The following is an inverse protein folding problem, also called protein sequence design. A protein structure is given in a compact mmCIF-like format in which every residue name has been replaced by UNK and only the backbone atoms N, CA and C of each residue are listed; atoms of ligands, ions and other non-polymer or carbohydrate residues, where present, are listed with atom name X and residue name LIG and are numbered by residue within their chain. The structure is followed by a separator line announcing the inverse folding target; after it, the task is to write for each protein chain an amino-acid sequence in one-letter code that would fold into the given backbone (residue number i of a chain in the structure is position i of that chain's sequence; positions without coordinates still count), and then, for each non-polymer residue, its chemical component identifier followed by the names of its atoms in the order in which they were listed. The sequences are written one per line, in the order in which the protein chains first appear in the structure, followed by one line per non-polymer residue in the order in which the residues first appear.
data_IF_851750604409
#
_entry.id   IF_851750604409
#
_cell.length_a   1.000
_cell.length_b   1.000
_cell.length_c   1.000
_cell.angle_alpha   90.00
_cell.angle_beta   90.00
_cell.angle_gamma   90.00
#
_symmetry.space_group_name_H-M   'P 1'
#
loop_
_entity.id
_entity.type
_entity.pdbx_description
1 polymer ?
#
# COMPACT_ATOMS: atom_id res chain seq x y z
N UNK A 1 11.48 -1.12 -0.52
CA UNK A 1 9.86 -0.32 -1.21
C UNK A 1 9.78 1.20 -1.34
N UNK A 2 9.49 1.59 -0.69
CA UNK A 2 9.61 3.09 -0.82
C UNK A 2 10.13 3.71 -2.24
N UNK A 3 11.86 3.25 -2.05
CA UNK A 3 12.40 3.68 -3.06
C UNK A 3 12.01 2.92 -4.42
N UNK A 4 11.49 1.88 -4.49
CA UNK A 4 11.05 1.11 -5.59
C UNK A 4 9.83 1.85 -6.23
N UNK A 5 9.12 2.03 -5.12
CA UNK A 5 7.58 2.76 -6.10
C UNK A 5 7.73 3.93 -6.48
N UNK A 6 9.10 4.76 -6.00
CA UNK A 6 9.87 6.48 -6.56
C UNK A 6 10.40 5.98 -7.47
N UNK A 7 11.17 4.62 -7.97
CA UNK A 7 12.01 4.97 -9.32
C UNK A 7 10.74 4.33 -10.29
N UNK A 8 9.72 4.07 -10.13
CA UNK A 8 8.63 3.49 -10.72
C UNK A 8 7.57 4.75 -11.64
N UNK A 9 7.33 5.59 -10.27
CA UNK A 9 6.61 6.52 -10.89
C UNK A 9 7.69 8.13 -11.54
N UNK A 10 8.95 7.98 -11.56
CA UNK A 10 9.58 8.33 -12.24
C UNK A 10 10.04 7.92 -13.46
N UNK A 11 10.12 7.17 -13.61
CA UNK A 11 10.44 6.57 -15.12
C UNK A 11 8.95 6.99 -15.99
N UNK A 12 9.60 7.92 -17.01
CA UNK A 12 8.63 8.27 -17.95
C UNK A 12 8.05 7.52 -18.35
N UNK A 13 8.41 6.12 -18.72
CA UNK A 13 7.73 5.14 -19.57
C UNK A 13 6.65 4.47 -18.91
N UNK A 14 6.46 3.71 -17.35
CA UNK A 14 5.60 3.74 -16.88
C UNK A 14 4.39 4.10 -16.84
N UNK A 15 3.64 3.37 -16.97
CA UNK A 15 2.07 3.96 -17.17
C UNK A 15 0.64 3.27 -16.11
N UNK A 16 1.65 2.03 -15.38
CA UNK A 16 0.97 1.72 -14.57
C UNK A 16 1.30 0.98 -13.50
N UNK A 17 1.11 1.32 -12.08
CA UNK A 17 1.96 0.24 -11.06
C UNK A 17 0.66 -0.91 -10.30
N UNK A 18 1.38 -1.95 -10.46
CA UNK A 18 0.56 -2.70 -9.83
C UNK A 18 1.10 -3.36 -8.43
N UNK A 19 0.36 -3.04 -6.97
CA UNK A 19 1.10 -3.36 -5.98
C UNK A 19 0.46 -4.69 -5.05
N UNK A 20 1.27 -5.10 -5.18
CA UNK A 20 1.21 -6.46 -4.28
C UNK A 20 1.06 -6.43 -2.72
N UNK A 21 0.00 -6.82 -2.22
CA UNK A 21 0.27 -6.56 -0.63
C UNK A 21 0.04 -8.06 -0.11
N UNK A 22 0.64 -8.23 0.64
CA UNK A 22 0.20 -9.64 1.49
C UNK A 22 0.90 -9.35 3.09
N UNK A 23 0.82 -8.89 3.96
CA UNK A 23 0.70 -8.19 4.91
C UNK A 23 0.10 -8.42 5.90
N UNK A 24 -0.11 -8.36 7.53
CA UNK A 24 -0.38 -8.51 8.12
C UNK A 24 -0.55 -6.95 9.06
N UNK A 25 0.29 -5.79 8.64
CA UNK A 25 0.61 -4.70 8.72
C UNK A 25 1.94 -4.29 9.76
N UNK A 26 2.10 -3.18 10.70
CA UNK A 26 3.32 -3.19 11.24
C UNK A 26 3.54 -2.21 11.20
N UNK A 27 4.69 -1.26 11.22
CA UNK A 27 5.13 0.03 11.19
C UNK A 27 4.52 1.06 10.50
N UNK A 28 3.66 2.14 11.26
CA UNK A 28 2.92 2.91 11.29
C UNK A 28 3.78 4.05 10.04
N UNK A 29 4.97 4.40 10.39
CA UNK A 29 5.65 5.23 9.83
C UNK A 29 6.37 4.43 8.32
N UNK A 30 6.73 3.81 8.34
CA UNK A 30 7.02 2.84 7.00
C UNK A 30 5.67 2.27 6.04
N UNK A 31 4.64 2.27 6.44
CA UNK A 31 3.14 2.65 5.73
C UNK A 31 3.02 3.51 5.45
N UNK A 32 3.19 4.58 6.10
CA UNK A 32 2.87 6.20 5.51
C UNK A 32 3.77 6.58 4.32
N UNK A 33 5.02 6.17 4.45
CA UNK A 33 6.64 6.34 3.73
C UNK A 33 6.14 5.88 2.31
N UNK A 34 5.15 4.39 2.27
CA UNK A 34 5.14 3.87 0.99
C UNK A 34 3.67 4.55 0.42
N UNK A 35 3.09 5.16 0.85
CA UNK A 35 1.49 5.20 1.02
C UNK A 35 1.40 6.52 0.31
N UNK A 36 2.47 7.45 0.35
CA UNK A 36 2.59 9.13 0.22
C UNK A 36 3.52 8.86 -1.30
N UNK A 37 4.73 7.59 -1.31
CA UNK A 37 4.90 7.76 -2.77
C UNK A 37 3.89 6.92 -3.91
N UNK A 38 3.08 5.90 -3.70
CA UNK A 38 1.85 5.62 -4.41
C UNK A 38 0.62 6.62 -4.39
N UNK A 39 0.77 7.71 -3.78
CA UNK A 39 -0.24 8.83 -3.93
C UNK A 39 0.55 9.67 -4.34
N UNK A 40 1.66 9.87 -4.98
CA UNK A 40 2.89 10.67 -5.66
C UNK A 40 2.56 10.21 -7.10
N UNK A 41 2.28 8.73 -7.39
CA UNK A 41 2.35 7.89 -8.59
C UNK A 41 0.76 8.68 -8.83
N UNK A 42 -0.11 8.52 -7.66
CA UNK A 42 -1.43 8.63 -8.82
C UNK A 42 -1.83 10.16 -9.14
N UNK A 43 -1.22 11.35 -8.40
CA UNK A 43 -1.43 12.60 -8.72
C UNK A 43 -0.43 12.58 -9.59
N UNK A 44 0.54 11.63 -10.39
CA UNK A 44 1.37 12.15 -11.81
C UNK A 44 0.24 11.74 -12.66
N UNK A 45 -0.81 10.76 -12.66
CA UNK A 45 -1.68 10.17 -13.50
C UNK A 45 -1.14 8.98 -13.98
N UNK A 46 -0.52 8.01 -13.39
CA UNK A 46 -0.07 7.17 -13.25
C UNK A 46 -1.15 5.87 -12.47
N UNK A 47 -2.11 5.05 -13.01
CA UNK A 47 -2.93 4.19 -12.41
C UNK A 47 -2.22 3.61 -11.51
N UNK A 48 -2.47 3.32 -10.11
CA UNK A 48 -2.15 2.41 -8.80
C UNK A 48 -3.29 1.36 -8.77
N UNK A 49 -2.70 0.19 -8.76
CA UNK A 49 -3.97 -1.04 -8.95
C UNK A 49 -3.20 -1.76 -7.86
N UNK A 50 -4.14 -1.75 -6.56
CA UNK A 50 -3.55 -2.91 -5.49
C UNK A 50 -4.22 -4.31 -5.67
N UNK A 51 -3.42 -5.09 -5.74
CA UNK A 51 -3.45 -6.77 -5.54
C UNK A 51 -3.64 -7.27 -4.04
N UNK A 52 -4.08 -7.54 -3.27
CA UNK A 52 -4.01 -8.19 -1.93
C UNK A 52 -3.82 -9.87 -2.06
N UNK A 53 -3.05 -10.09 -1.80
CA UNK A 53 -3.05 -11.64 -1.36
C UNK A 53 -3.61 -12.32 0.05
N UNK A 54 -2.73 -12.96 0.62
CA UNK A 54 -3.59 -13.79 1.79
C UNK A 54 -3.61 -12.80 2.66
N UNK A 55 -3.06 -11.87 3.27
CA UNK A 55 -3.19 -10.78 4.43
C UNK A 55 -3.05 -9.30 3.58
N UNK A 56 -3.92 -8.19 3.96
CA UNK A 56 -3.81 -6.87 3.80
C UNK A 56 -4.55 -6.45 4.90
N UNK A 57 -3.53 -6.31 6.18
CA UNK A 57 -4.71 -5.78 7.56
C UNK A 57 -3.96 -4.88 8.15
N UNK A 58 -4.37 -3.74 8.67
CA UNK A 58 -3.73 -2.70 9.53
C UNK A 58 -3.42 -1.96 8.36
N UNK A 59 -1.97 -1.53 8.67
CA UNK A 59 -0.67 -0.83 8.20
C UNK A 59 -0.84 -1.28 5.99
N UNK A 60 -1.15 -2.74 5.90
CA UNK A 60 -1.55 -3.10 4.67
C UNK A 60 -2.84 -2.58 4.16
N UNK A 61 -3.56 -2.49 4.95
CA UNK A 61 -5.03 -1.46 4.11
C UNK A 61 -4.51 0.24 4.11
N UNK A 62 -3.72 0.43 4.91
CA UNK A 62 -3.12 1.69 4.95
C UNK A 62 -2.24 2.15 3.49
N UNK A 63 -1.58 1.70 3.37
CA UNK A 63 -0.75 1.61 1.91
C UNK A 63 -1.83 1.48 0.56
N UNK A 64 -3.10 0.89 0.77
CA UNK A 64 -3.56 0.92 -0.19
C UNK A 64 -4.68 1.43 -0.68
N UNK A 65 -5.24 2.75 0.71
CA UNK A 65 -6.01 3.81 0.31
C UNK A 65 -5.71 4.34 -0.89
N UNK A 66 -4.28 5.07 -1.69
CA UNK A 66 -4.39 5.79 -3.01
C UNK A 66 -5.02 4.87 -4.24
N UNK A 67 -4.92 3.77 -3.89
CA UNK A 67 -4.80 3.20 -4.96
C UNK A 67 -6.36 3.73 -5.90
N UNK A 68 -6.36 3.60 -7.49
CA UNK A 68 -7.56 3.40 -7.77
C UNK A 68 -8.37 2.36 -8.22
N UNK A 69 -8.02 1.04 -8.04
CA UNK A 69 -8.67 0.02 -7.63
C UNK A 69 -8.15 -0.86 -6.75
N UNK A 70 -8.78 -1.64 -6.16
CA UNK A 70 -8.11 -2.27 -4.60
C UNK A 70 -8.90 -4.13 -4.96
N UNK A 71 -8.05 -5.10 -5.41
CA UNK A 71 -8.60 -6.35 -5.71
C UNK A 71 -8.16 -7.06 -4.30
N UNK A 72 -9.25 -7.99 -4.36
CA UNK A 72 -8.69 -9.12 -3.05
C UNK A 72 -9.55 -10.48 -3.51
N UNK A 73 -8.96 -11.49 -2.62
CA UNK A 73 -9.81 -12.62 -2.99
C UNK A 73 -11.08 -12.42 -2.06
N UNK A 74 -11.87 -13.66 -2.28
CA UNK A 74 -13.07 -13.96 -0.81
C UNK A 74 -12.18 -14.30 0.44
N UNK A 75 -11.69 -14.72 0.35
CA UNK A 75 -10.41 -15.45 1.18
C UNK A 75 -9.74 -14.78 1.80
N UNK A 76 -9.33 -13.07 1.20
CA UNK A 76 -8.13 -12.51 1.50
C UNK A 76 -8.69 -11.78 3.36
N UNK A 77 -7.57 -11.77 3.88
CA UNK A 77 -8.30 -11.45 5.21
C UNK A 77 -7.53 -9.71 5.10
N UNK A 78 -8.29 -8.82 5.48
CA UNK A 78 -8.31 -7.48 5.00
C UNK A 78 -8.91 -6.77 5.99
N UNK A 79 -8.91 -5.07 6.55
CA UNK A 79 -9.38 -4.44 7.53
C UNK A 79 -8.33 -4.37 8.75
N UNK A 80 -8.90 -4.51 9.54
CA UNK A 80 -7.99 -4.03 10.93
C UNK A 80 -7.20 -2.71 11.14
N UNK A 81 -8.60 -1.64 10.83
CA UNK A 81 -8.15 -0.37 10.91
C UNK A 81 -8.19 0.27 12.52
N UNK A 82 -7.41 0.60 12.88
CA UNK A 82 -6.78 0.74 14.18
C UNK A 82 -5.58 0.57 14.24
N UNK A 83 -4.86 1.21 15.81
CA UNK A 83 -3.73 1.57 16.14
C UNK A 83 -3.39 1.14 17.25
N UNK A 84 -2.28 0.07 17.42
CA UNK A 84 -2.43 -0.32 19.47
C UNK A 84 -1.48 -0.14 19.64
N UNK A 85 -0.68 0.69 20.45
CA UNK A 85 0.37 0.61 21.10
C UNK A 85 0.90 0.27 22.17
N UNK A 86 1.96 -0.91 22.63
CA UNK A 86 2.13 -1.81 23.53
C UNK A 86 3.29 -0.84 24.51
N UNK A 87 2.23 -0.48 25.65
CA UNK A 87 3.67 0.20 26.95
C UNK A 87 4.14 -1.25 27.84
N UNK A 88 5.73 -1.10 27.45
CA UNK A 88 6.37 -2.38 28.26
C UNK A 88 6.14 -1.59 29.70
N UNK A 89 5.63 -2.24 30.62
CA UNK A 89 6.19 -1.84 32.11
C UNK A 89 7.12 -2.24 32.31
#
# INVERSE_FOLDING_TARGET
MVKQIRSAHENKNTKAIVFRVNSPGGSIIASEMMRDELLAAKNKGINVIVSMGDYAASGGVYISTPADYIFAEPTTITGSIGVAIAFQH
#
